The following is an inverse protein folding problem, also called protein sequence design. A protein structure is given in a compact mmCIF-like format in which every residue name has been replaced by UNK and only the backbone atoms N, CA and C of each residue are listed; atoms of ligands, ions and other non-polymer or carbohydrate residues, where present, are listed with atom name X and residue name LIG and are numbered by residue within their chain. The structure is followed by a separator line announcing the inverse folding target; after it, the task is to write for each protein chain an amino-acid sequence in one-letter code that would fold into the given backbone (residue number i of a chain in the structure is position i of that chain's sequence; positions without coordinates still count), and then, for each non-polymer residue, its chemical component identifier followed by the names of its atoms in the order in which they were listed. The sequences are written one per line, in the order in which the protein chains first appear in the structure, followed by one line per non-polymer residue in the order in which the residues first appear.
data_IF_186544357035
#
_entry.id   IF_186544357035
#
_cell.length_a   1.000
_cell.length_b   1.000
_cell.length_c   1.000
_cell.angle_alpha   90.00
_cell.angle_beta   90.00
_cell.angle_gamma   90.00
#
_symmetry.space_group_name_H-M   'P 1'
#
loop_
_entity.id
_entity.type
_entity.pdbx_description
1 polymer ?
#
# COMPACT_ATOMS: atom_id res chain seq x y z
N UNK A 1 -6.33 2.97 -23.10
CA UNK A 1 -5.61 3.48 -23.94
C UNK A 1 -4.58 3.12 -25.10
N UNK A 2 -3.62 3.47 -25.42
CA UNK A 2 -2.39 3.02 -25.85
C UNK A 2 -1.98 2.02 -24.93
N UNK A 3 -1.65 1.48 -23.94
CA UNK A 3 -1.08 0.30 -22.94
C UNK A 3 -2.03 -0.45 -23.34
N UNK A 4 -3.47 -0.67 -23.43
CA UNK A 4 -4.49 -1.34 -23.60
C UNK A 4 -4.53 -1.77 -24.95
N UNK A 5 -4.31 -1.07 -26.24
CA UNK A 5 -4.14 -1.96 -27.11
C UNK A 5 -3.00 -2.20 -27.49
N UNK A 6 -1.72 -1.97 -26.83
CA UNK A 6 -0.87 -2.63 -27.18
C UNK A 6 -0.38 -4.20 -26.57
N UNK A 7 -1.11 -4.08 -25.35
CA UNK A 7 -1.90 -5.64 -24.58
C UNK A 7 -2.68 -6.49 -25.40
N UNK A 8 -3.73 -5.87 -25.95
CA UNK A 8 -4.20 -6.67 -27.23
C UNK A 8 -3.53 -7.04 -28.26
N UNK A 9 -2.29 -6.55 -28.37
CA UNK A 9 -1.78 -6.61 -29.92
C UNK A 9 -0.77 -7.45 -29.41
N UNK A 10 -0.59 -7.77 -28.40
CA UNK A 10 1.00 -8.03 -28.28
C UNK A 10 0.64 -9.93 -27.68
N UNK A 11 -0.43 -9.92 -27.00
CA UNK A 11 -0.78 -11.68 -26.57
C UNK A 11 -2.13 -12.06 -26.95
N UNK A 12 -1.00 -13.89 -27.20
CA UNK A 12 -1.73 -14.70 -27.76
C UNK A 12 -3.73 -14.68 -26.89
N UNK A 13 -3.67 -14.34 -25.73
CA UNK A 13 -4.54 -14.32 -24.47
C UNK A 13 -4.35 -12.86 -24.54
N UNK A 14 -5.80 -12.06 -24.88
CA UNK A 14 -5.61 -10.83 -23.99
C UNK A 14 -6.13 -11.11 -22.83
N UNK A 15 -4.91 -11.19 -21.83
CA UNK A 15 -5.08 -10.49 -20.24
C UNK A 15 -6.15 -8.71 -20.15
N UNK A 16 -7.57 -9.30 -19.35
CA UNK A 16 -8.29 -8.42 -19.10
C UNK A 16 -7.42 -6.92 -18.47
N UNK A 17 -7.25 -5.92 -18.37
CA UNK A 17 -6.98 -5.06 -17.64
C UNK A 17 -7.85 -4.72 -16.77
N UNK A 18 -6.97 -5.20 -15.19
CA UNK A 18 -8.17 -4.97 -14.35
C UNK A 18 -8.04 -3.49 -13.48
N UNK A 19 -8.78 -2.44 -13.46
CA UNK A 19 -8.46 -1.50 -12.98
C UNK A 19 -8.16 -1.25 -11.82
N UNK A 20 -7.30 -0.49 -11.12
CA UNK A 20 -7.23 0.11 -9.77
C UNK A 20 -7.93 1.24 -9.45
N UNK A 21 -8.73 1.01 -8.28
CA UNK A 21 -9.35 2.46 -7.82
C UNK A 21 -9.17 2.62 -5.96
N UNK A 22 -8.23 3.69 -6.11
CA UNK A 22 -8.04 3.44 -4.47
C UNK A 22 -8.42 5.34 -4.42
N UNK A 23 -9.49 5.44 -2.96
CA UNK A 23 -9.18 6.96 -2.30
C UNK A 23 -8.85 6.48 -1.35
N UNK A 24 -8.26 8.37 -0.98
CA UNK A 24 -7.73 8.65 0.17
C UNK A 24 -8.80 10.22 0.74
N UNK A 25 -9.55 10.15 1.31
CA UNK A 25 -9.81 11.49 1.61
C UNK A 25 -9.06 12.39 2.84
N UNK A 26 -9.39 13.76 3.26
CA UNK A 26 -9.46 13.77 4.68
C UNK A 26 -9.83 13.40 5.93
N UNK A 27 -11.22 12.76 5.32
CA UNK A 27 -11.44 11.72 6.54
C UNK A 27 -11.27 10.72 6.96
N UNK A 28 -10.54 10.06 5.79
CA UNK A 28 -9.66 8.85 5.49
C UNK A 28 -8.47 8.72 4.71
N UNK A 29 -7.07 9.11 5.82
CA UNK A 29 -5.70 9.93 5.20
C UNK A 29 -5.43 8.35 4.96
N UNK A 30 -5.37 7.28 5.48
CA UNK A 30 -4.73 6.08 5.55
C UNK A 30 -5.74 5.10 4.90
N UNK A 31 -5.28 4.34 4.21
CA UNK A 31 -6.15 3.19 3.45
C UNK A 31 -5.38 2.02 4.07
N UNK A 32 -5.72 0.63 5.28
CA UNK A 32 -5.01 -1.09 5.34
C UNK A 32 -5.99 -1.28 4.18
N UNK A 33 -5.50 -2.14 3.60
CA UNK A 33 -5.80 -3.09 2.26
C UNK A 33 -5.38 -5.07 3.35
N UNK A 34 -6.51 -5.28 3.07
CA UNK A 34 -6.07 -6.52 3.75
C UNK A 34 -6.33 -7.89 2.42
N UNK A 35 -6.11 -9.06 2.69
CA UNK A 35 -6.47 -10.01 1.41
C UNK A 35 -5.40 -10.65 1.28
N UNK A 36 -5.90 -12.08 0.47
CA UNK A 36 -4.35 -12.68 -0.10
C UNK A 36 -3.41 -12.28 -0.43
N UNK A 37 -2.11 -12.46 -0.86
CA UNK A 37 -1.52 -12.24 -1.69
C UNK A 37 -1.53 -12.43 -2.82
N UNK A 38 -1.76 -13.24 -3.52
CA UNK A 38 -2.26 -13.50 -4.60
C UNK A 38 -3.74 -12.60 -5.59
N UNK A 39 -4.25 -11.77 -4.52
CA UNK A 39 -5.15 -10.50 -4.67
C UNK A 39 -4.29 -9.21 -5.50
N UNK A 40 -2.87 -9.05 -5.18
CA UNK A 40 -2.29 -7.98 -5.80
C UNK A 40 -2.32 -6.86 -5.04
N UNK A 41 -2.28 -7.05 -3.79
CA UNK A 41 -1.88 -5.78 -2.96
C UNK A 41 -0.47 -5.33 -3.14
N UNK A 42 0.81 -5.87 -2.99
CA UNK A 42 1.79 -5.19 -3.31
C UNK A 42 1.85 -4.75 -4.54
N UNK A 43 0.88 -5.11 -5.98
CA UNK A 43 1.00 -4.41 -7.31
C UNK A 43 0.44 -3.39 -6.82
N UNK A 44 -1.09 -3.16 -6.22
CA UNK A 44 -1.60 -2.27 -5.90
C UNK A 44 -0.96 -1.32 -5.17
N UNK A 45 -0.16 -1.43 -4.07
CA UNK A 45 0.96 -0.58 -3.51
C UNK A 45 1.91 -0.13 -4.30
N UNK A 46 2.49 -1.14 -5.18
CA UNK A 46 3.51 -0.06 -6.14
C UNK A 46 3.28 0.43 -7.64
N UNK A 47 1.94 0.16 -7.79
CA UNK A 47 0.98 1.08 -8.78
C UNK A 47 0.73 2.04 -8.46
N UNK A 48 0.52 2.66 -7.29
CA UNK A 48 0.07 3.63 -6.38
C UNK A 48 1.50 4.19 -6.59
N UNK A 49 2.21 3.78 -5.60
CA UNK A 49 3.16 4.77 -5.51
C UNK A 49 4.06 5.31 -6.87
N UNK A 50 4.11 4.55 -8.14
CA UNK A 50 4.86 5.01 -9.00
C UNK A 50 3.99 6.38 -10.26
N UNK A 51 2.76 5.74 -9.77
CA UNK A 51 1.91 6.60 -10.57
C UNK A 51 1.80 8.01 -10.19
N UNK A 52 1.89 8.08 -8.52
CA UNK A 52 2.17 9.11 -7.72
C UNK A 52 3.58 9.91 -7.85
N UNK A 53 4.40 9.30 -8.37
CA UNK A 53 5.93 9.34 -7.94
C UNK A 53 5.43 10.28 -9.56
N UNK A 54 5.18 9.84 -11.08
CA UNK A 54 4.95 10.21 -12.20
C UNK A 54 4.43 11.89 -12.44
N UNK A 55 3.26 11.85 -11.31
CA UNK A 55 2.37 12.47 -11.61
C UNK A 55 3.63 14.29 -11.05
N UNK A 56 3.96 13.90 -10.25
CA UNK A 56 4.92 14.68 -9.52
C UNK A 56 6.53 14.96 -10.01
N UNK A 57 6.92 13.90 -11.17
CA UNK A 57 7.66 14.52 -12.31
C UNK A 57 6.86 15.08 -13.59
N UNK A 58 6.28 15.43 -13.40
CA UNK A 58 5.21 16.15 -14.27
C UNK A 58 4.87 15.27 -15.48
N UNK A 59 5.15 13.58 -15.26
CA UNK A 59 4.63 13.17 -16.65
C UNK A 59 3.18 12.37 -16.13
N UNK A 60 2.58 12.37 -17.84
CA UNK A 60 1.34 12.06 -17.74
C UNK A 60 1.06 10.44 -17.33
N UNK A 61 -0.14 9.84 -16.56
CA UNK A 61 -0.34 8.90 -16.03
C UNK A 61 -1.31 8.25 -17.14
N UNK A 62 -1.61 7.33 -16.96
CA UNK A 62 -2.97 6.12 -17.45
C UNK A 62 -4.35 5.82 -16.43
N UNK A 63 -4.94 6.95 -15.89
CA UNK A 63 -5.83 7.37 -15.26
C UNK A 63 -7.65 7.74 -16.10
N UNK A 64 -8.32 7.54 -14.86
CA UNK A 64 -9.45 7.64 -15.96
C UNK A 64 -9.52 9.54 -15.68
N UNK A 65 -10.14 10.25 -16.48
CA UNK A 65 -10.47 11.89 -16.56
C UNK A 65 -10.67 12.07 -15.07
N UNK A 66 -11.57 11.82 -14.32
CA UNK A 66 -12.56 12.11 -13.22
C UNK A 66 -11.26 11.96 -11.92
N UNK A 67 -10.06 11.31 -12.09
CA UNK A 67 -9.22 10.82 -10.89
C UNK A 67 -8.87 12.20 -10.57
N UNK A 68 -8.73 11.90 -9.30
CA UNK A 68 -8.04 13.41 -8.88
C UNK A 68 -6.77 12.72 -7.71
N UNK A 69 -5.59 13.69 -8.10
CA UNK A 69 -4.09 13.50 -7.31
C UNK A 69 -3.45 14.30 -6.79
N UNK A 70 -3.56 14.05 -5.20
CA UNK A 70 -2.56 15.23 -4.51
C UNK A 70 -1.42 15.55 -5.10
N UNK A 71 -0.85 16.26 -4.46
CA UNK A 71 0.81 16.40 -4.33
C UNK A 71 1.29 16.27 -3.16
N UNK A 72 2.41 15.66 -2.98
CA UNK A 72 3.08 15.68 -1.76
C UNK A 72 4.57 15.63 -1.53
N UNK A 73 4.77 16.46 -0.22
CA UNK A 73 6.50 16.81 -0.43
C UNK A 73 7.39 15.23 -0.19
N UNK A 74 7.20 14.79 0.35
CA UNK A 74 7.69 13.83 0.77
C UNK A 74 6.58 12.21 0.30
N UNK A 75 7.69 11.74 -0.72
CA UNK A 75 6.99 9.89 -0.77
C UNK A 75 7.84 9.20 0.28
N UNK A 76 6.81 8.30 0.96
CA UNK A 76 8.43 7.27 1.62
C UNK A 76 7.76 5.80 1.37
N UNK A 77 8.61 4.80 1.27
CA UNK A 77 8.26 3.53 0.99
C UNK A 77 8.92 2.39 1.57
N UNK A 78 8.08 1.42 2.05
CA UNK A 78 8.78 0.21 2.81
C UNK A 78 8.24 -1.08 2.22
N UNK A 79 8.63 -1.46 0.84
CA UNK A 79 8.56 -1.93 0.01
C UNK A 79 9.17 -3.03 -0.36
N UNK A 80 9.35 -4.42 0.33
CA UNK A 80 10.51 -5.24 0.74
C UNK A 80 10.07 -7.16 -0.15
N UNK A 81 10.44 -7.36 -0.98
CA UNK A 81 10.68 -8.47 -1.23
C UNK A 81 11.37 -9.74 -0.65
N UNK A 82 10.73 -10.14 -0.04
CA UNK A 82 11.21 -11.31 1.55
C UNK A 82 11.76 -12.75 0.71
N UNK A 83 12.93 -11.89 -0.35
CA UNK A 83 13.07 -13.61 -0.80
C UNK A 83 14.88 -13.66 -0.42
N UNK A 84 15.26 -13.52 0.72
CA UNK A 84 16.34 -14.01 1.30
C UNK A 84 16.39 -14.73 2.49
N UNK A 85 15.69 -15.72 1.97
CA UNK A 85 15.89 -16.93 3.76
C UNK A 85 16.65 -17.00 4.69
N UNK A 86 17.84 -16.30 4.45
CA UNK A 86 19.22 -16.25 5.18
C UNK A 86 19.21 -15.10 6.02
N UNK A 87 18.02 -14.24 6.64
CA UNK A 87 18.46 -13.03 7.04
C UNK A 87 16.66 -12.50 7.48
N UNK A 88 16.50 -13.23 8.32
CA UNK A 88 14.96 -12.80 8.68
C UNK A 88 14.78 -12.47 9.74
N UNK A 89 16.25 -11.99 10.83
CA UNK A 89 16.43 -10.76 12.05
C UNK A 89 16.98 -9.54 11.11
N UNK A 90 17.90 -9.56 10.25
CA UNK A 90 18.46 -8.54 9.89
C UNK A 90 17.21 -7.75 9.06
N UNK A 91 15.89 -8.30 8.20
CA UNK A 91 14.97 -7.85 7.07
C UNK A 91 14.19 -7.38 8.51
N UNK A 92 13.41 -7.72 9.22
CA UNK A 92 12.56 -6.78 10.47
C UNK A 92 13.32 -5.91 11.03
N UNK A 93 14.92 -5.89 11.56
CA UNK A 93 15.48 -4.72 12.21
C UNK A 93 15.21 -3.37 11.50
N UNK A 94 15.71 -3.89 9.64
CA UNK A 94 16.00 -2.52 9.16
C UNK A 94 14.33 -2.11 8.87
N UNK A 95 13.03 -2.97 8.49
CA UNK A 95 11.76 -2.55 8.38
C UNK A 95 11.73 -1.31 9.88
N UNK A 96 11.95 -1.97 11.59
CA UNK A 96 11.67 -1.03 12.18
C UNK A 96 12.80 0.20 12.04
N UNK A 97 13.86 0.28 11.59
CA UNK A 97 14.67 1.46 11.63
C UNK A 97 14.06 2.28 10.58
N UNK A 98 13.55 1.55 9.05
CA UNK A 98 12.74 2.20 8.25
C UNK A 98 11.66 3.09 8.87
N UNK A 99 10.58 2.47 9.77
CA UNK A 99 9.33 3.18 10.35
C UNK A 99 9.66 4.27 10.84
N UNK A 100 10.95 3.71 12.04
CA UNK A 100 11.53 4.93 13.10
C UNK A 100 11.86 6.26 11.65
N UNK A 101 12.62 6.08 11.14
CA UNK A 101 12.64 7.12 10.04
C UNK A 101 11.90 7.82 9.56
N UNK A 102 10.60 7.45 9.06
CA UNK A 102 9.40 7.58 8.38
C UNK A 102 8.66 8.35 9.64
N UNK A 103 9.00 8.14 10.59
CA UNK A 103 7.65 8.60 11.92
C UNK A 103 8.34 9.99 12.17
N UNK A 104 9.97 10.13 12.37
CA UNK A 104 10.34 11.37 12.27
C UNK A 104 9.93 12.43 11.43
N UNK A 105 10.12 11.78 10.22
CA UNK A 105 9.89 13.23 8.87
C UNK A 105 8.35 13.22 8.84
N UNK A 106 7.59 12.11 8.76
CA UNK A 106 6.00 12.08 8.79
C UNK A 106 5.10 13.31 9.20
N UNK A 107 4.45 13.86 8.61
CA UNK A 107 3.64 15.06 8.14
C UNK A 107 2.63 15.14 7.04
N UNK A 108 1.55 15.97 7.18
CA UNK A 108 0.24 16.45 6.98
C UNK A 108 0.90 16.30 4.90
N UNK A 109 2.05 16.31 4.65
CA UNK A 109 2.39 16.47 3.24
C UNK A 109 2.96 15.12 2.52
N UNK A 110 3.30 14.62 3.81
CA UNK A 110 3.58 12.97 3.37
C UNK A 110 2.56 12.23 3.16
N UNK A 111 3.08 10.87 1.75
CA UNK A 111 2.67 9.85 1.32
C UNK A 111 3.46 8.78 2.25
N UNK A 112 2.90 7.62 2.73
CA UNK A 112 3.63 6.38 3.19
C UNK A 112 3.15 5.00 2.31
N UNK A 113 3.79 4.36 1.95
CA UNK A 113 3.88 3.32 1.63
C UNK A 113 4.80 1.93 1.69
N UNK A 114 3.75 1.23 2.82
CA UNK A 114 4.14 0.06 3.62
C UNK A 114 3.72 -0.90 3.37
N UNK A 115 4.29 -2.48 2.45
CA UNK A 115 3.83 -3.58 2.42
C UNK A 115 4.10 -4.63 3.57
N UNK A 116 3.01 -5.19 3.59
CA UNK A 116 3.62 -6.55 4.77
C UNK A 116 3.38 -6.21 6.23
N UNK A 117 2.97 -4.99 6.69
CA UNK A 117 2.96 -4.07 7.68
C UNK A 117 3.02 -4.84 8.79
N UNK A 118 4.14 -5.00 9.70
CA UNK A 118 4.46 -5.65 11.10
C UNK A 118 5.13 -6.89 10.74
N UNK A 119 4.96 -7.87 9.94
CA UNK A 119 5.50 -8.98 9.81
C UNK A 119 7.23 -8.93 9.39
N UNK A 120 7.78 -10.15 10.26
CA UNK A 120 9.01 -10.72 10.16
C UNK A 120 9.72 -10.61 11.75
N UNK A 121 8.48 -11.05 12.92
CA UNK A 121 8.54 -11.01 13.95
C UNK A 121 7.48 -12.19 14.52
N UNK A 122 7.74 -12.53 15.86
CA UNK A 122 6.36 -13.25 16.82
C UNK A 122 5.21 -12.47 16.11
N UNK A 123 3.98 -12.88 15.70
CA UNK A 123 3.02 -11.87 15.26
C UNK A 123 1.96 -11.20 16.33
N UNK A 124 2.20 -11.48 17.61
CA UNK A 124 1.56 -10.17 18.99
C UNK A 124 2.55 -9.27 19.09
N UNK A 125 3.97 -9.67 18.83
CA UNK A 125 4.83 -8.23 18.88
C UNK A 125 4.82 -7.79 17.85
N UNK A 126 5.10 -8.42 16.77
CA UNK A 126 4.74 -7.63 15.17
C UNK A 126 3.55 -6.87 14.77
N UNK A 127 2.24 -7.56 15.43
CA UNK A 127 0.69 -6.72 15.61
C UNK A 127 0.43 -5.12 16.34
N UNK A 128 1.23 -5.01 17.46
CA UNK A 128 1.19 -4.01 18.68
C UNK A 128 2.31 -3.26 17.95
N UNK A 129 3.08 -3.68 17.88
CA UNK A 129 4.29 -2.47 17.19
C UNK A 129 3.52 -1.48 16.20
N UNK A 130 2.86 -2.44 15.03
CA UNK A 130 2.27 -2.02 13.72
C UNK A 130 1.46 -1.36 14.02
N UNK A 131 0.71 -1.37 14.91
CA UNK A 131 -0.66 -0.54 15.85
C UNK A 131 -0.20 0.45 16.52
N UNK A 132 1.12 0.83 16.89
CA UNK A 132 1.54 1.52 17.88
C UNK A 132 2.03 2.30 16.63
N UNK A 133 2.70 2.59 15.85
CA UNK A 133 3.26 2.76 14.86
C UNK A 133 2.49 3.85 13.68
N UNK A 134 1.22 2.72 13.67
CA UNK A 134 -0.14 3.43 12.91
C UNK A 134 -1.06 4.69 13.34
N UNK A 135 -0.85 4.11 15.11
CA UNK A 135 -1.45 5.57 15.68
C UNK A 135 -0.46 6.43 15.42
N UNK A 136 0.64 6.57 15.84
CA UNK A 136 1.62 7.64 15.23
C UNK A 136 1.88 8.41 14.00
N UNK A 137 0.99 7.66 12.53
CA UNK A 137 1.31 8.34 11.78
C UNK A 137 0.37 9.11 11.68
N UNK A 138 -0.82 8.33 11.93
CA UNK A 138 -2.55 9.28 12.37
C UNK A 138 -2.19 10.30 13.12
N UNK A 139 -1.60 10.55 13.57
CA UNK A 139 -1.44 11.55 15.06
C UNK A 139 -0.59 12.59 13.92
N UNK A 140 0.40 12.49 13.02
CA UNK A 140 1.01 13.30 12.39
C UNK A 140 0.48 13.30 11.11
N UNK A 141 -0.95 13.14 10.98
CA UNK A 141 -1.96 13.49 10.33
C UNK A 141 -1.07 12.65 8.73
N UNK A 142 -0.18 12.20 8.46
CA UNK A 142 0.29 11.54 7.14
C UNK A 142 -0.53 11.21 6.03
N UNK A 143 -0.50 10.98 5.36
CA UNK A 143 -1.33 9.84 4.27
C UNK A 143 -0.90 8.75 3.62
N UNK A 144 -1.45 7.46 3.69
CA UNK A 144 -0.70 6.41 3.33
C UNK A 144 -1.26 5.11 2.62
N UNK A 145 -1.42 4.19 2.14
CA UNK A 145 -1.67 2.87 1.62
C UNK A 145 -0.73 1.50 2.19
N UNK A 146 -1.03 0.93 3.15
CA UNK A 146 -0.66 -0.18 4.08
C UNK A 146 -0.80 -1.49 3.53
N UNK A 147 -0.46 -2.53 3.23
CA UNK A 147 -1.12 -3.82 3.17
C UNK A 147 -0.45 -4.21 4.72
N UNK A 148 -1.71 -5.51 5.29
CA UNK A 148 -1.21 -5.88 6.23
C UNK A 148 -2.33 -7.49 6.10
N UNK A 149 -1.45 -8.31 6.95
CA UNK A 149 -2.13 -9.91 7.32
C UNK A 149 -2.68 -9.41 8.70
N UNK A 150 -2.25 -8.83 9.51
CA UNK A 150 -3.24 -8.57 10.87
C UNK A 150 -4.22 -8.01 11.06
N UNK A 151 -4.71 -9.14 12.11
CA UNK A 151 -6.20 -8.49 12.19
C UNK A 151 -6.33 -7.34 13.27
N UNK A 152 -5.74 -7.41 14.04
CA UNK A 152 -5.44 -6.10 14.70
C UNK A 152 -5.49 -4.59 14.05
N UNK A 153 -4.63 -4.98 12.79
CA UNK A 153 -4.64 -3.78 12.40
C UNK A 153 -5.83 -2.81 11.70
N UNK A 154 -6.93 -4.24 11.39
CA UNK A 154 -8.55 -3.80 10.89
C UNK A 154 -9.07 -3.42 11.38
N UNK A 155 -8.98 -3.97 13.00
CA UNK A 155 -10.11 -3.87 14.14
C UNK A 155 -9.65 -1.92 14.29
N UNK A 156 -8.49 -1.70 14.28
CA UNK A 156 -7.71 -0.51 14.54
C UNK A 156 -8.09 0.68 13.86
N UNK A 157 -8.43 0.00 12.44
CA UNK A 157 -9.19 0.94 11.37
C UNK A 157 -10.96 0.94 11.73
N UNK A 158 -11.34 -0.20 12.01
CA UNK A 158 -13.22 0.51 12.22
C UNK A 158 -13.47 0.89 13.82
N UNK A 159 -11.60 1.39 14.99
CA UNK A 159 -12.16 2.46 16.18
C UNK A 159 -11.60 3.76 16.06
N UNK A 160 -11.25 3.95 14.90
CA UNK A 160 -10.29 4.98 14.81
C UNK A 160 -10.84 5.66 14.01
N UNK A 161 -11.21 7.25 13.29
CA UNK A 161 -11.29 8.03 12.79
C UNK A 161 -10.18 8.54 12.24
N UNK A 162 -9.86 8.09 10.75
CA UNK A 162 -8.84 8.64 9.61
C UNK A 162 -8.01 7.65 9.11
N UNK A 163 -9.14 6.18 9.19
CA UNK A 163 -8.54 5.10 8.78
C UNK A 163 -9.47 4.20 7.96
N UNK A 164 -9.25 3.74 6.83
CA UNK A 164 -10.38 3.21 5.89
C UNK A 164 -9.93 1.63 5.95
N UNK A 165 -10.69 0.44 6.26
CA UNK A 165 -10.64 -0.71 5.35
C UNK A 165 -10.53 -0.99 3.94
N UNK A 166 -9.77 -1.65 3.18
CA UNK A 166 -9.63 -2.05 2.03
C UNK A 166 -9.81 -3.65 2.01
N UNK A 167 -10.58 -4.01 0.90
CA UNK A 167 -9.71 -5.59 0.98
C UNK A 167 -9.77 -5.84 -0.38
N UNK A 168 -8.16 -6.60 -0.52
CA UNK A 168 -8.35 -7.31 -2.07
C UNK A 168 -9.26 -8.93 -2.63
N UNK A 169 -10.22 -8.24 -3.64
CA UNK A 169 -11.23 -9.34 -4.04
C UNK A 169 -10.84 -10.53 -4.58
N UNK A 170 -10.49 -11.83 -4.36
CA UNK A 170 -9.76 -12.91 -5.07
C UNK A 170 -11.11 -14.11 -5.24
N UNK A 171 -11.05 -14.56 -6.93
CA UNK A 171 -11.89 -15.62 -7.11
C UNK A 171 -11.13 -16.84 -6.74
N UNK A 172 -11.51 -17.09 -5.80
CA UNK A 172 -10.67 -19.01 -5.16
C UNK A 172 -11.00 -20.11 -6.10
N UNK A 173 -12.08 -20.20 -7.13
CA UNK A 173 -12.25 -21.14 -7.75
C UNK A 173 -11.02 -20.36 -9.47
N UNK A 174 -11.49 -19.81 -9.85
CA UNK A 174 -10.86 -19.45 -11.14
C UNK A 174 -9.15 -18.51 -10.73
N UNK A 175 -8.66 -19.01 -9.59
CA UNK A 175 -7.54 -18.33 -9.02
C UNK A 175 -6.93 -17.20 -9.43
N UNK A 176 -7.88 -16.25 -10.04
CA UNK A 176 -7.34 -14.92 -10.19
C UNK A 176 -8.34 -13.70 -9.15
N UNK A 177 -7.39 -12.42 -9.18
CA UNK A 177 -7.49 -11.07 -8.97
C UNK A 177 -9.29 -10.99 -9.48
N UNK A 178 -10.58 -10.09 -8.83
CA UNK A 178 -11.43 -9.62 -9.04
C UNK A 178 -11.67 -8.01 -9.48
#
# INVERSE_FOLDING_TARGET
PLLEQRLKQNSATPSALVPLNIELTTDNRILIISGPNAGGKSVCLKTTGLLQYMVQCGLGIPVDERSRVGMFKDIMIDIGDEQSLENDLSTYSSHLLNMKNMLKQANPSTLILIDEFGTGTEPNIGGAIAESVLGQFLAHGAWGVITTHYQNLKHFADEHEGVANGAMLYDRHEMKPL
#
